data_IF_549651182205
#
_entry.id   IF_549651182205
#
_cell.length_a   1.000
_cell.length_b   1.000
_cell.length_c   1.000
_cell.angle_alpha   90.00
_cell.angle_beta   90.00
_cell.angle_gamma   90.00
#
_symmetry.space_group_name_H-M   'P 1'
#
loop_
_entity.id
_entity.type
_entity.pdbx_description
1 polymer ?
#
# COMPACT_ATOMS: atom_id res chain seq x y z
N UNK A 1 -13.96 17.60 -45.12
CA UNK A 1 -14.39 16.30 -43.93
C UNK A 1 -13.40 16.20 -43.31
N UNK A 2 -12.12 16.27 -43.91
CA UNK A 2 -10.67 16.08 -42.78
C UNK A 2 -10.86 16.53 -41.38
N UNK A 3 -11.92 17.92 -40.93
CA UNK A 3 -11.47 18.44 -39.63
C UNK A 3 -12.07 17.85 -38.71
N UNK A 4 -13.17 17.09 -38.79
CA UNK A 4 -14.18 16.56 -38.23
C UNK A 4 -13.72 15.48 -37.19
N UNK A 5 -12.97 14.49 -38.22
CA UNK A 5 -12.47 13.25 -37.54
C UNK A 5 -11.31 13.55 -37.16
N UNK A 6 -10.90 14.10 -37.16
CA UNK A 6 -9.21 14.89 -36.18
C UNK A 6 -10.06 15.47 -34.76
N UNK A 7 -10.93 16.11 -34.73
CA UNK A 7 -11.60 16.52 -33.73
C UNK A 7 -12.13 15.51 -32.79
N UNK A 8 -12.71 14.29 -33.54
CA UNK A 8 -12.94 13.16 -32.94
C UNK A 8 -11.86 12.53 -32.32
N UNK A 9 -10.99 12.23 -32.74
CA UNK A 9 -9.50 11.56 -32.49
C UNK A 9 -8.78 12.14 -31.18
N UNK A 10 -8.93 13.60 -31.47
CA UNK A 10 -8.22 14.11 -30.04
C UNK A 10 -9.30 14.48 -29.11
N UNK A 11 -10.74 14.07 -28.93
CA UNK A 11 -10.93 13.57 -27.45
C UNK A 11 -11.54 12.36 -27.19
N UNK A 12 -10.98 11.49 -28.08
CA UNK A 12 -10.79 10.09 -27.67
C UNK A 12 -9.52 9.78 -27.23
N UNK A 13 -8.58 11.09 -27.15
CA UNK A 13 -7.09 11.02 -26.87
C UNK A 13 -7.23 11.39 -25.09
N UNK A 14 -8.12 12.09 -25.37
CA UNK A 14 -8.65 12.61 -23.58
C UNK A 14 -9.48 11.83 -22.75
N UNK A 15 -9.88 10.70 -23.40
CA UNK A 15 -10.60 9.63 -22.86
C UNK A 15 -10.04 7.89 -22.76
N UNK A 16 -8.65 8.15 -22.09
CA UNK A 16 -7.85 7.31 -21.42
C UNK A 16 -6.66 7.39 -21.29
N UNK A 17 -6.22 7.23 -20.22
CA UNK A 17 -6.92 5.98 -19.11
C UNK A 17 -7.30 5.98 -17.80
N UNK A 18 -8.68 5.39 -18.03
CA UNK A 18 -8.96 4.96 -16.94
C UNK A 18 -7.59 3.73 -16.51
N UNK A 19 -6.69 3.87 -16.09
CA UNK A 19 -5.83 2.99 -15.60
C UNK A 19 -6.46 2.25 -14.44
N UNK A 20 -6.57 0.88 -15.01
CA UNK A 20 -6.80 -0.09 -14.41
C UNK A 20 -5.54 -0.43 -14.01
N UNK A 21 -5.72 0.38 -12.59
CA UNK A 21 -4.48 0.50 -11.52
C UNK A 21 -3.95 -0.31 -10.58
N UNK A 22 -3.49 -1.25 -11.25
CA UNK A 22 -2.05 -2.09 -10.42
C UNK A 22 -2.11 -2.15 -9.27
N UNK A 23 -2.39 -2.88 -8.82
CA UNK A 23 -2.44 -3.05 -7.18
C UNK A 23 -0.65 -2.30 -6.32
N UNK A 24 -0.69 -0.63 -6.71
CA UNK A 24 0.57 -0.51 -6.24
C UNK A 24 0.92 -0.48 -5.03
N UNK A 25 2.14 -0.44 -4.32
CA UNK A 25 1.97 -0.62 -2.58
C UNK A 25 2.53 0.95 -2.50
N UNK A 26 2.11 1.68 -1.39
CA UNK A 26 2.24 3.14 -1.62
C UNK A 26 3.18 3.60 -0.28
N UNK A 27 4.12 4.06 -0.43
CA UNK A 27 5.31 4.73 0.66
C UNK A 27 4.56 5.57 1.62
N UNK A 28 5.02 5.63 2.35
CA UNK A 28 4.26 7.08 3.52
C UNK A 28 5.77 7.21 4.03
N UNK A 29 6.71 7.82 3.31
CA UNK A 29 7.75 8.89 3.37
C UNK A 29 8.65 7.51 3.36
N UNK A 30 10.18 8.45 3.41
CA UNK A 30 11.37 8.21 3.58
C UNK A 30 11.98 7.46 5.24
N UNK A 31 11.23 6.83 5.59
CA UNK A 31 11.62 6.07 6.63
C UNK A 31 11.98 5.09 7.44
N UNK A 32 13.01 4.53 6.09
CA UNK A 32 13.65 3.31 6.25
C UNK A 32 14.67 3.57 5.28
N UNK A 33 16.14 2.76 5.51
CA UNK A 33 17.36 2.51 4.71
C UNK A 33 17.14 1.24 3.84
N UNK A 34 15.92 1.00 3.94
CA UNK A 34 15.95 -0.21 2.98
C UNK A 34 14.65 -0.33 2.06
N UNK A 35 14.65 0.15 1.20
CA UNK A 35 13.28 -0.16 0.07
C UNK A 35 12.88 -1.45 -0.66
N UNK A 36 11.69 -1.78 -0.29
CA UNK A 36 10.88 -3.05 -0.89
C UNK A 36 9.69 -2.89 -1.37
N UNK A 37 9.17 -3.44 -2.30
CA UNK A 37 7.89 -3.63 -3.17
C UNK A 37 6.83 -4.43 -2.66
N UNK A 38 5.81 -4.77 -3.73
CA UNK A 38 4.66 -5.72 -3.03
C UNK A 38 5.26 -7.20 -3.60
N UNK A 39 6.08 -7.50 -4.56
CA UNK A 39 6.77 -8.60 -5.35
C UNK A 39 7.73 -8.89 -3.67
N UNK A 40 7.92 -8.24 -3.37
CA UNK A 40 9.29 -8.63 -2.19
C UNK A 40 8.51 -8.97 -0.83
N UNK A 41 7.13 -8.56 -0.38
CA UNK A 41 6.29 -8.91 0.33
C UNK A 41 5.82 -10.20 0.14
N UNK A 42 5.14 -10.95 -1.33
CA UNK A 42 4.88 -12.18 -1.60
C UNK A 42 5.41 -12.92 -1.58
N UNK A 43 7.02 -12.89 -1.83
CA UNK A 43 8.25 -13.52 -1.85
C UNK A 43 8.91 -14.30 -0.38
N UNK A 44 8.43 -13.15 0.58
CA UNK A 44 9.08 -12.98 2.25
C UNK A 44 8.44 -14.80 2.33
N UNK A 45 9.27 -14.82 3.50
CA UNK A 45 8.57 -15.94 4.52
C UNK A 45 7.99 -15.01 5.66
N UNK A 46 6.76 -16.04 6.59
CA UNK A 46 5.85 -15.04 7.05
C UNK A 46 5.79 -16.09 8.22
N UNK A 47 5.56 -15.38 9.38
CA UNK A 47 4.99 -15.70 10.53
C UNK A 47 3.61 -15.01 11.53
N UNK A 48 2.75 -15.90 11.80
CA UNK A 48 1.43 -15.45 12.54
C UNK A 48 1.83 -14.35 13.42
N UNK A 49 2.17 -13.60 13.84
CA UNK A 49 2.03 -12.53 15.45
C UNK A 49 0.81 -12.56 15.76
N UNK A 50 -0.76 -12.89 15.47
CA UNK A 50 -1.66 -13.00 16.24
C UNK A 50 -3.00 -11.81 15.35
N UNK A 51 -4.23 -12.50 15.70
CA UNK A 51 -4.94 -12.15 15.25
C UNK A 51 -6.19 -10.85 16.22
N UNK A 52 -6.45 -10.02 15.47
CA UNK A 52 -7.35 -9.04 16.93
C UNK A 52 -8.61 -8.40 15.84
N UNK A 53 -8.90 -7.72 16.63
CA UNK A 53 -10.30 -7.31 15.64
C UNK A 53 -10.34 -6.78 14.33
N UNK A 54 -9.71 -6.16 14.01
CA UNK A 54 -9.25 -5.25 13.16
C UNK A 54 -8.43 -5.79 12.21
N UNK A 55 -8.24 -7.41 12.33
CA UNK A 55 -7.52 -8.35 11.55
C UNK A 55 -6.17 -9.29 11.98
N UNK A 56 -5.41 -9.28 11.21
CA UNK A 56 -3.95 -10.25 10.87
C UNK A 56 -2.89 -9.54 11.10
N UNK A 57 -1.71 -9.87 11.72
CA UNK A 57 -0.38 -9.20 11.49
C UNK A 57 0.18 -10.05 11.51
N UNK A 58 1.25 -10.18 10.21
CA UNK A 58 1.77 -11.05 10.28
C UNK A 58 3.68 -10.62 10.39
N UNK A 59 4.50 -10.91 10.82
CA UNK A 59 6.00 -11.13 10.51
C UNK A 59 6.42 -11.05 8.95
N UNK A 60 7.05 -10.74 8.64
CA UNK A 60 7.73 -11.04 7.32
C UNK A 60 9.16 -10.41 6.85
N UNK A 61 9.68 -11.75 6.99
CA UNK A 61 11.10 -11.43 6.65
C UNK A 61 11.57 -11.31 4.97
N UNK A 62 12.06 -10.07 4.30
CA UNK A 62 12.35 -10.24 3.09
C UNK A 62 13.71 -10.99 2.36
N UNK A 63 13.93 -11.21 1.68
CA UNK A 63 15.13 -11.88 0.86
C UNK A 63 16.43 -11.25 1.04
N UNK A 64 16.14 -9.55 1.81
CA UNK A 64 17.38 -8.96 2.43
C UNK A 64 18.04 -8.61 3.35
N UNK A 65 16.92 -9.55 3.98
CA UNK A 65 17.35 -9.76 5.88
C UNK A 65 16.55 -8.97 6.19
N UNK A 66 15.93 -7.92 5.78
CA UNK A 66 14.78 -6.96 6.44
C UNK A 66 13.69 -7.64 6.69
N UNK A 67 13.31 -7.30 7.74
CA UNK A 67 12.01 -7.60 8.73
C UNK A 67 10.97 -6.90 8.88
N UNK A 68 9.78 -6.71 8.21
CA UNK A 68 8.54 -6.05 8.35
C UNK A 68 7.52 -6.72 9.35
N UNK A 69 6.57 -6.04 9.65
CA UNK A 69 5.34 -6.19 10.32
C UNK A 69 3.94 -5.83 8.98
N UNK A 70 3.31 -6.93 8.63
CA UNK A 70 2.16 -6.53 7.76
C UNK A 70 0.81 -6.77 8.68
N UNK A 71 0.08 -6.03 8.33
CA UNK A 71 -1.21 -6.25 9.15
C UNK A 71 -2.21 -5.98 8.27
N UNK A 72 -2.69 -7.33 7.88
CA UNK A 72 -3.97 -7.31 7.11
C UNK A 72 -5.19 -7.27 7.85
N UNK A 73 -5.91 -5.70 6.74
CA UNK A 73 -7.25 -5.50 7.58
C UNK A 73 -8.29 -6.28 6.97
N UNK A 74 -9.19 -6.48 8.07
CA UNK A 74 -10.38 -7.27 7.73
C UNK A 74 -11.53 -6.26 7.65
N UNK A 75 -12.80 -6.77 7.11
CA UNK A 75 -14.17 -6.13 7.21
C UNK A 75 -13.85 -4.56 6.63
N UNK A 76 -13.04 -4.16 6.21
CA UNK A 76 -13.04 -2.16 6.15
C UNK A 76 -13.62 -2.69 4.61
N UNK A 77 -14.36 -1.45 4.34
CA UNK A 77 -15.21 -0.81 3.59
C UNK A 77 -15.57 0.38 3.16
N UNK A 78 -14.51 1.21 2.31
CA UNK A 78 -13.61 2.49 2.48
C UNK A 78 -13.59 2.74 0.85
N UNK A 79 -13.35 3.78 0.56
CA UNK A 79 -13.27 4.06 -0.95
C UNK A 79 -11.74 4.33 -0.69
N UNK A 80 -10.87 3.97 -2.06
CA UNK A 80 -9.44 4.09 -2.44
C UNK A 80 -9.21 5.57 -1.48
N UNK A 81 -9.38 6.95 -2.44
CA UNK A 81 -9.25 8.23 -1.87
C UNK A 81 -9.11 8.02 -0.20
N UNK A 82 -10.31 7.65 0.03
CA UNK A 82 -10.63 8.18 1.90
C UNK A 82 -9.64 7.10 2.79
N UNK A 83 -9.33 5.74 1.81
CA UNK A 83 -8.16 5.09 2.42
C UNK A 83 -7.11 6.02 2.57
N UNK A 84 -6.32 6.30 1.52
CA UNK A 84 -4.52 7.29 1.20
C UNK A 84 -5.22 8.46 1.95
N UNK A 85 -5.79 8.99 2.11
CA UNK A 85 -6.01 10.50 3.04
C UNK A 85 -5.46 9.85 4.57
N UNK A 86 -6.10 9.03 5.07
CA UNK A 86 -6.21 8.53 6.05
C UNK A 86 -4.80 7.80 6.24
N UNK A 87 -4.34 7.23 5.23
CA UNK A 87 -2.70 6.47 5.83
C UNK A 87 -1.93 7.64 5.15
N UNK A 88 -1.60 8.70 4.54
CA UNK A 88 -0.81 9.43 4.51
C UNK A 88 -0.98 10.63 5.85
N UNK A 89 -2.45 10.60 7.04
CA UNK A 89 -1.98 11.38 7.89
C UNK A 89 -1.37 10.31 8.54
N UNK A 90 -1.70 9.02 9.05
CA UNK A 90 -0.92 7.73 9.67
C UNK A 90 0.45 8.13 9.39
N UNK A 91 0.93 7.78 8.07
CA UNK A 91 2.60 8.48 7.81
C UNK A 91 2.89 9.36 8.26
N UNK A 92 2.03 10.71 8.85
CA UNK A 92 3.36 11.68 9.46
C UNK A 92 3.31 12.10 10.71
N UNK A 93 2.37 11.10 11.26
CA UNK A 93 3.04 10.20 13.10
C UNK A 93 3.96 10.38 12.64
N UNK A 94 4.82 10.72 13.96
CA UNK A 94 6.24 10.25 14.13
C UNK A 94 6.64 10.50 15.71
N UNK A 95 6.47 9.73 16.43
CA UNK A 95 6.76 10.07 18.02
C UNK A 95 7.94 8.80 18.66
N UNK A 96 8.10 8.77 19.56
CA UNK A 96 9.12 8.05 20.52
C UNK A 96 8.14 6.52 20.50
N UNK A 97 7.55 6.78 21.12
CA UNK A 97 6.43 5.62 21.61
C UNK A 97 5.04 5.02 20.36
N UNK A 98 5.75 5.52 18.98
CA UNK A 98 4.73 4.83 18.02
C UNK A 98 5.83 4.14 16.93
N UNK A 99 5.43 3.65 16.21
CA UNK A 99 6.45 2.88 15.17
C UNK A 99 5.78 3.35 13.57
N UNK A 100 6.46 4.44 13.34
CA UNK A 100 5.83 5.00 11.84
C UNK A 100 5.21 3.80 10.68
N UNK A 101 3.93 4.56 10.19
CA UNK A 101 3.95 3.42 8.76
C UNK A 101 4.57 3.87 7.65
N UNK A 102 5.29 2.68 7.51
CA UNK A 102 5.85 3.08 6.17
C UNK A 102 5.61 2.61 4.68
N UNK A 103 4.77 2.01 4.74
CA UNK A 103 4.13 2.06 3.58
C UNK A 103 2.32 0.95 3.76
N UNK A 104 1.49 1.19 2.75
CA UNK A 104 0.42 0.29 3.10
C UNK A 104 -0.18 0.18 1.30
N UNK A 105 -1.01 -1.11 1.30
CA UNK A 105 -1.26 -1.44 0.17
C UNK A 105 -2.88 -1.20 0.54
N UNK A 106 -3.78 -0.90 -1.37
CA UNK A 106 -4.92 -0.87 -1.23
C UNK A 106 -5.34 -1.52 -2.77
N UNK A 107 -6.72 -2.55 -2.55
CA UNK A 107 -7.11 -3.08 -3.44
C UNK A 107 -8.72 -3.09 -2.70
N UNK A 108 -9.64 -3.89 -3.83
CA UNK A 108 -11.18 -3.48 -3.54
C UNK A 108 -11.12 -5.01 -2.52
N UNK A 109 -10.36 -6.09 -2.45
CA UNK A 109 -10.30 -7.13 -1.78
C UNK A 109 -9.60 -7.05 -0.70
N UNK A 110 -8.39 -6.28 -0.86
CA UNK A 110 -7.20 -6.78 0.82
C UNK A 110 -6.58 -5.16 0.64
N UNK A 111 -6.62 -4.50 1.95
CA UNK A 111 -5.76 -3.72 2.79
C UNK A 111 -4.81 -3.97 3.10
N UNK A 112 -3.55 -3.62 3.00
CA UNK A 112 -2.40 -3.62 4.35
C UNK A 112 -2.00 -2.53 4.61
N UNK A 113 -1.43 -2.74 5.95
CA UNK A 113 -0.12 -2.06 6.33
C UNK A 113 1.18 -2.81 6.63
N UNK A 114 2.08 -1.38 6.31
CA UNK A 114 3.22 -2.11 6.44
C UNK A 114 4.24 -1.22 8.12
N UNK A 115 4.86 -2.12 8.95
CA UNK A 115 5.48 -1.33 9.47
C UNK A 115 6.67 -1.87 9.91
N UNK A 116 7.74 -1.50 10.49
CA UNK A 116 9.15 -1.74 11.21
C UNK A 116 8.68 -3.20 12.28
N UNK A 117 9.66 -3.97 12.34
CA UNK A 117 9.32 -5.31 13.11
C UNK A 117 10.71 -4.98 14.32
N UNK A 118 10.07 -4.72 15.53
CA UNK A 118 10.52 -4.49 16.55
C UNK A 118 10.88 -5.79 17.49
N UNK A 119 11.70 -6.44 17.43
CA UNK A 119 12.57 -6.87 18.11
C UNK A 119 12.19 -7.06 19.69
N UNK A 120 11.60 -7.98 20.66
CA UNK A 120 11.57 -8.06 22.09
C UNK A 120 13.10 -8.15 22.60
#
# INVERSE_FOLDING_TARGET
MKKAKRMMEERKMRRGSATTASPEMLRTHDVGIYSFDLEDLLRASVEVLGKGSVGTSYKAVLEEGTTVVVKRLKDVVVAKREFEVQMEGLGKVNHENIIPLRAFYYSKDEKLLVYDFIPA
#
